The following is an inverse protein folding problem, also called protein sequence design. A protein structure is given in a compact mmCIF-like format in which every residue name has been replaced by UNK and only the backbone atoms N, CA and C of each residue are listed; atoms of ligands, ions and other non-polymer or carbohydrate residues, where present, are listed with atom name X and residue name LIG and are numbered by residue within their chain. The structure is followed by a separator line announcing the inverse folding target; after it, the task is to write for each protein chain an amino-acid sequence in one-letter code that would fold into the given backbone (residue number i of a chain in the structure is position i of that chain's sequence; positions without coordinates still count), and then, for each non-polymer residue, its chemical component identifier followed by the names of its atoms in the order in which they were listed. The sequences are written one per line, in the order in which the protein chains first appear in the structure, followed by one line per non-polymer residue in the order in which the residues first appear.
data_IF_358015829120
#
_entry.id   IF_358015829120
#
_cell.length_a   1.000
_cell.length_b   1.000
_cell.length_c   1.000
_cell.angle_alpha   90.00
_cell.angle_beta   90.00
_cell.angle_gamma   90.00
#
_symmetry.space_group_name_H-M   'P 1'
#
loop_
_entity.id
_entity.type
_entity.pdbx_description
1 polymer ?
#
# COMPACT_ATOMS: atom_id res chain seq x y z
N UNK A 1 16.43 -12.95 -1.03
CA UNK A 1 16.33 -12.95 -2.69
C UNK A 1 15.90 -11.81 -3.11
N UNK A 2 16.70 -11.23 -3.79
CA UNK A 2 16.22 -9.58 -4.47
C UNK A 2 15.39 -9.92 -5.93
N UNK A 3 14.18 -9.31 -6.31
CA UNK A 3 13.69 -9.46 -7.72
C UNK A 3 13.78 -8.77 -8.18
N UNK A 4 14.27 -7.68 -8.63
CA UNK A 4 15.13 -6.43 -9.28
C UNK A 4 13.62 -5.86 -9.22
N UNK A 5 12.79 -6.10 -8.76
CA UNK A 5 11.37 -5.51 -9.69
C UNK A 5 11.04 -3.97 -8.38
N UNK A 6 11.10 -2.73 -9.14
CA UNK A 6 10.43 -1.43 -8.13
C UNK A 6 8.72 -1.59 -8.19
N UNK A 7 8.11 -1.92 -6.91
CA UNK A 7 6.98 -1.24 -6.83
C UNK A 7 6.76 -0.26 -5.73
N UNK A 8 5.86 0.16 -6.17
CA UNK A 8 5.40 1.43 -5.67
C UNK A 8 4.48 1.39 -5.00
N UNK A 9 4.04 2.46 -3.72
CA UNK A 9 2.89 2.70 -2.65
C UNK A 9 2.72 4.12 -2.50
N UNK A 10 1.68 4.28 -2.53
CA UNK A 10 0.89 5.85 -2.05
C UNK A 10 0.23 5.39 -0.96
N UNK A 11 0.26 5.84 0.30
CA UNK A 11 -0.64 5.71 1.74
C UNK A 11 -1.15 7.38 1.78
N UNK A 12 -2.35 6.58 1.44
CA UNK A 12 -3.75 8.06 2.22
C UNK A 12 -3.64 8.02 3.54
N UNK A 13 -3.67 9.24 4.28
CA UNK A 13 -3.78 9.54 5.61
C UNK A 13 -4.63 11.02 5.65
N UNK A 14 -5.64 10.88 6.65
CA UNK A 14 -6.86 12.33 7.19
C UNK A 14 -5.85 12.86 8.14
N UNK A 15 -5.90 14.22 8.10
CA UNK A 15 -4.65 14.19 8.82
C UNK A 15 -5.82 16.02 9.12
N UNK A 16 -6.20 16.50 10.08
CA UNK A 16 -7.14 17.73 10.13
C UNK A 16 -7.91 18.04 9.35
N UNK A 17 -8.77 16.80 8.66
CA UNK A 17 -9.87 17.28 7.58
C UNK A 17 -9.04 16.71 5.68
N UNK A 18 -8.13 17.31 6.01
CA UNK A 18 -7.09 16.94 4.81
C UNK A 18 -6.55 15.54 4.66
N UNK A 19 -6.36 15.57 3.15
CA UNK A 19 -5.73 14.16 2.69
C UNK A 19 -4.51 14.21 2.60
N UNK A 20 -3.81 13.17 2.88
CA UNK A 20 -2.01 13.61 2.33
C UNK A 20 -1.63 12.43 2.47
N UNK A 21 -0.67 12.22 1.30
CA UNK A 21 -0.24 10.97 0.82
C UNK A 21 1.10 10.84 0.98
N UNK A 22 1.38 9.53 1.30
CA UNK A 22 2.96 9.39 2.07
C UNK A 22 3.31 8.20 0.87
N UNK A 23 4.90 8.59 -0.01
CA UNK A 23 5.08 7.30 -0.96
C UNK A 23 5.82 6.48 -0.22
N UNK A 24 5.99 5.33 -0.82
CA UNK A 24 6.75 4.44 -0.91
C UNK A 24 7.13 3.28 -1.72
N UNK A 25 8.34 2.52 -1.74
CA UNK A 25 8.97 1.98 -2.74
C UNK A 25 10.05 0.66 -1.92
N UNK A 26 9.64 -0.68 -2.49
CA UNK A 26 9.99 -1.73 -2.34
C UNK A 26 11.90 -1.63 -1.82
N UNK A 27 12.13 -1.98 -0.54
CA UNK A 27 13.91 -1.64 -0.68
C UNK A 27 14.25 -3.26 -0.34
N UNK A 28 15.17 -3.06 -1.22
CA UNK A 28 15.98 -5.01 -1.39
C UNK A 28 17.15 -5.03 -0.82
N UNK A 29 17.55 -6.05 0.34
CA UNK A 29 18.87 -5.99 0.89
C UNK A 29 19.12 -7.18 1.23
N UNK A 30 20.43 -7.58 0.76
CA UNK A 30 20.89 -8.89 1.41
C UNK A 30 21.23 -9.07 2.76
N UNK A 31 20.10 -8.99 3.51
CA UNK A 31 20.34 -8.91 4.31
C UNK A 31 19.48 -10.16 5.62
N UNK A 32 20.27 -10.81 6.81
CA UNK A 32 18.68 -12.12 7.43
C UNK A 32 18.25 -11.20 7.87
N UNK A 33 17.71 -10.20 7.61
CA UNK A 33 16.72 -9.30 8.33
C UNK A 33 15.32 -9.46 7.02
N UNK A 34 15.80 -9.80 5.59
CA UNK A 34 15.35 -9.55 4.63
C UNK A 34 14.73 -8.31 4.24
N UNK A 35 14.32 -8.07 2.89
CA UNK A 35 13.23 -7.03 2.38
C UNK A 35 12.66 -6.29 2.61
N UNK A 36 12.17 -4.94 2.31
CA UNK A 36 10.85 -3.95 3.05
C UNK A 36 9.80 -4.42 1.55
N UNK A 37 8.56 -4.25 1.98
CA UNK A 37 7.84 -4.07 0.82
C UNK A 37 7.20 -2.59 0.62
N UNK A 38 7.02 -2.08 -0.18
CA UNK A 38 6.29 -0.84 -0.49
C UNK A 38 5.83 -0.16 0.43
N UNK A 39 4.60 -1.15 0.85
CA UNK A 39 3.71 -0.74 1.79
C UNK A 39 3.98 -0.17 3.02
N UNK A 40 5.22 -1.30 3.39
CA UNK A 40 5.59 -1.12 4.42
C UNK A 40 6.90 0.16 5.09
N UNK A 41 7.34 0.51 3.93
CA UNK A 41 8.02 1.32 3.64
C UNK A 41 7.06 2.53 3.78
N UNK A 42 5.89 2.85 3.07
CA UNK A 42 5.07 4.06 3.03
C UNK A 42 4.42 3.75 4.65
N UNK A 43 3.69 3.18 5.32
CA UNK A 43 3.84 3.21 6.77
C UNK A 43 5.18 3.51 7.87
N UNK A 44 6.23 2.93 7.58
CA UNK A 44 7.23 3.33 7.95
C UNK A 44 7.37 4.88 7.92
N UNK A 45 7.16 5.10 6.76
CA UNK A 45 7.56 6.88 6.21
C UNK A 45 6.58 7.86 7.30
N UNK A 46 5.27 7.53 7.14
CA UNK A 46 4.24 7.78 7.67
C UNK A 46 4.47 8.22 9.29
N UNK A 47 4.68 6.88 9.85
CA UNK A 47 5.33 7.03 11.82
C UNK A 47 6.39 7.65 11.83
N UNK A 48 7.26 8.22 10.68
CA UNK A 48 8.30 9.24 10.86
C UNK A 48 7.78 10.63 10.53
N UNK A 49 7.07 10.82 9.73
CA UNK A 49 6.54 11.89 9.33
C UNK A 49 5.32 12.56 10.79
N UNK A 50 4.70 11.80 11.49
CA UNK A 50 3.85 12.08 11.61
C UNK A 50 3.80 11.06 13.13
N UNK A 51 4.48 11.67 14.10
CA UNK A 51 4.72 10.49 15.43
C UNK A 51 3.48 10.16 16.06
N UNK A 52 2.49 10.79 16.10
CA UNK A 52 1.09 10.55 17.03
C UNK A 52 0.04 10.18 15.95
N UNK A 53 0.32 9.54 14.60
CA UNK A 53 -0.56 8.55 13.49
C UNK A 53 -1.37 7.12 14.68
N UNK A 54 -2.46 7.38 14.49
CA UNK A 54 -3.01 6.69 14.89
C UNK A 54 -4.18 5.51 13.55
N UNK A 55 -4.36 4.13 14.06
CA UNK A 55 -4.99 3.98 12.83
C UNK A 55 -6.20 4.40 11.97
N UNK A 56 -7.01 4.93 13.16
CA UNK A 56 -8.22 5.79 12.17
C UNK A 56 -7.57 6.85 11.30
N UNK A 57 -6.37 7.50 11.27
CA UNK A 57 -6.28 8.29 10.31
C UNK A 57 -4.99 7.74 9.09
N UNK A 58 -5.57 6.17 8.97
CA UNK A 58 -5.39 5.94 7.52
C UNK A 58 -6.33 5.58 6.73
N UNK A 59 -6.56 5.78 5.52
CA UNK A 59 -8.05 5.66 4.46
C UNK A 59 -7.41 5.02 3.57
N UNK A 60 -6.38 4.59 3.09
CA UNK A 60 -6.35 3.47 2.14
C UNK A 60 -4.67 3.21 1.92
N UNK A 61 -4.39 2.60 0.86
CA UNK A 61 -3.13 2.22 0.34
C UNK A 61 -3.34 1.51 -1.18
N UNK A 62 -2.72 2.29 -2.29
CA UNK A 62 -2.47 1.73 -3.57
C UNK A 62 -0.88 1.27 -3.69
N UNK A 63 -0.92 0.08 -4.63
CA UNK A 63 0.12 -0.53 -4.47
C UNK A 63 0.38 -0.72 -6.24
N UNK A 64 1.25 -0.74 -6.77
CA UNK A 64 1.99 -1.12 -8.63
C UNK A 64 3.17 -1.56 -8.56
N UNK A 65 3.03 -3.01 -9.61
CA UNK A 65 4.98 -3.20 -9.74
C UNK A 65 4.94 -2.09 -10.91
N UNK A 66 5.75 -1.28 -11.15
CA UNK A 66 6.92 -1.13 -12.60
C UNK A 66 7.05 -2.55 -13.08
N UNK A 67 6.77 -2.76 -14.20
CA UNK A 67 6.91 -3.56 -15.31
C UNK A 67 7.70 -3.06 -16.93
N UNK A 68 8.82 -3.63 -16.81
CA UNK A 68 9.32 -2.94 -17.98
C UNK A 68 9.32 -4.12 -19.37
N UNK A 69 9.52 -3.43 -20.65
CA UNK A 69 9.03 -4.22 -21.45
C UNK A 69 9.97 -6.09 -21.81
N UNK A 70 9.61 -6.79 -21.31
CA UNK A 70 9.32 -7.88 -21.68
C UNK A 70 9.96 -8.70 -20.06
N UNK A 71 9.20 -7.99 -18.97
CA UNK A 71 9.39 -8.70 -17.72
C UNK A 71 8.40 -9.20 -17.87
N UNK A 72 8.05 -10.18 -16.59
CA UNK A 72 6.45 -10.89 -16.81
C UNK A 72 6.04 -9.71 -15.49
N UNK A 73 4.56 -9.89 -15.92
CA UNK A 73 3.67 -8.43 -15.41
C UNK A 73 3.23 -9.34 -13.99
N UNK A 74 3.24 -8.74 -12.81
CA UNK A 74 3.21 -9.00 -11.71
C UNK A 74 1.84 -8.42 -10.88
N UNK A 75 1.11 -7.44 -11.90
CA UNK A 75 0.36 -7.33 -11.31
C UNK A 75 -1.24 -7.45 -11.81
N UNK A 76 -2.51 -7.59 -11.15
CA UNK A 76 -2.15 -6.89 -9.54
C UNK A 76 -1.76 -7.38 -8.57
N UNK A 77 -0.61 -6.45 -7.70
CA UNK A 77 -0.32 -7.21 -6.71
C UNK A 77 -0.73 -7.29 -5.40
N UNK A 78 -0.62 -8.24 -4.69
CA UNK A 78 -1.52 -8.37 -3.49
C UNK A 78 -0.64 -8.26 -2.22
N UNK A 79 -1.08 -7.84 -1.30
CA UNK A 79 -0.06 -7.29 -0.39
C UNK A 79 0.56 -8.67 0.70
N UNK A 80 1.49 -8.84 0.69
CA UNK A 80 1.98 -10.00 1.12
C UNK A 80 1.57 -10.18 2.27
N UNK A 81 2.20 -11.12 2.87
CA UNK A 81 1.87 -11.78 4.25
C UNK A 81 2.36 -10.74 4.93
N UNK A 82 3.19 -10.05 5.52
CA UNK A 82 3.21 -9.43 6.46
C UNK A 82 2.54 -8.14 6.63
N UNK A 83 2.34 -7.88 4.87
CA UNK A 83 2.12 -6.62 4.66
C UNK A 83 0.22 -6.60 5.49
N UNK A 84 -0.44 -7.89 5.06
CA UNK A 84 -1.90 -8.05 5.16
C UNK A 84 -1.66 -8.06 6.65
N UNK A 85 -1.19 -8.95 7.50
CA UNK A 85 -1.04 -8.41 8.77
C UNK A 85 -0.88 -7.21 9.66
N UNK A 86 0.08 -6.25 8.58
CA UNK A 86 -0.70 -4.71 9.05
C UNK A 86 -2.20 -4.50 8.96
N UNK A 87 -2.31 -4.80 7.57
CA UNK A 87 -3.71 -4.07 7.20
C UNK A 87 -4.76 -4.80 8.48
N UNK A 88 -4.44 -5.84 8.70
CA UNK A 88 -5.58 -6.67 9.85
C UNK A 88 -5.68 -6.01 10.68
N UNK A 89 -4.24 -5.75 11.05
CA UNK A 89 -3.92 -4.33 12.44
C UNK A 89 -5.00 -2.81 12.05
N UNK A 90 -4.90 -2.53 10.93
CA UNK A 90 -5.69 -1.45 10.93
C UNK A 90 -6.88 -1.46 11.01
N UNK A 91 -7.52 -2.82 10.07
CA UNK A 91 -8.82 -2.80 10.10
C UNK A 91 -9.25 -3.20 11.15
N UNK A 92 -8.69 -3.77 12.35
CA UNK A 92 -9.38 -3.63 13.95
C UNK A 92 -9.98 -2.72 14.49
N UNK A 93 -9.58 -1.25 14.06
CA UNK A 93 -10.38 -0.55 14.45
C UNK A 93 -10.86 0.84 13.44
N UNK A 94 -10.49 0.52 12.06
CA UNK A 94 -10.60 0.91 11.01
C UNK A 94 -11.28 0.44 9.83
N UNK A 95 -12.64 -0.19 9.74
CA UNK A 95 -13.02 -0.96 8.81
C UNK A 95 -13.17 -0.36 7.25
N UNK A 96 -12.93 1.01 7.09
CA UNK A 96 -12.89 1.64 5.66
C UNK A 96 -11.46 1.23 5.25
N UNK A 97 -11.02 1.26 6.00
CA UNK A 97 -9.03 1.27 5.24
C UNK A 97 -9.41 0.15 3.63
N UNK A 98 -8.76 0.89 2.85
CA UNK A 98 -9.08 0.06 1.58
C UNK A 98 -7.58 -0.43 1.05
N UNK A 99 -7.29 -1.35 0.04
CA UNK A 99 -6.26 -1.58 -0.25
C UNK A 99 -6.42 -1.70 -1.49
N UNK A 100 -6.05 -1.11 -2.67
CA UNK A 100 -5.91 -0.77 -3.97
C UNK A 100 -4.82 -0.98 -5.04
N UNK A 101 -5.26 -1.91 -5.86
CA UNK A 101 -4.07 -1.80 -6.44
C UNK A 101 -4.57 -2.17 -8.45
N UNK A 102 -3.40 -2.30 -9.32
CA UNK A 102 -3.71 -2.01 -10.36
C UNK A 102 -3.75 -3.34 -11.42
N UNK A 103 -4.13 -3.22 -12.24
CA UNK A 103 -3.94 -4.10 -13.47
C UNK A 103 -2.53 -4.06 -13.85
N UNK A 104 -1.95 -2.95 -14.48
CA UNK A 104 -0.33 -2.26 -14.89
C UNK A 104 -0.59 -1.24 -14.76
N UNK A 105 0.24 -0.37 -15.35
CA UNK A 105 0.83 1.13 -15.06
C UNK A 105 -0.10 2.13 -15.91
N UNK A 106 -0.80 1.66 -16.77
CA UNK A 106 -2.11 2.88 -17.34
C UNK A 106 -2.83 2.86 -16.23
N UNK A 107 -2.99 2.68 -15.03
CA UNK A 107 -4.30 2.83 -14.06
C UNK A 107 -5.69 2.67 -14.46
N UNK A 108 -6.18 2.19 -15.53
CA UNK A 108 -7.31 2.07 -16.06
C UNK A 108 -8.45 1.30 -15.54
N UNK A 109 -7.64 -0.04 -14.62
CA UNK A 109 -8.47 -0.96 -13.83
C UNK A 109 -7.87 -1.15 -12.83
N UNK A 110 -8.97 -0.70 -11.54
CA UNK A 110 -8.48 -1.05 -10.65
C UNK A 110 -9.47 -2.12 -10.01
N UNK A 111 -8.43 -2.42 -8.77
CA UNK A 111 -8.32 -3.73 -7.79
C UNK A 111 -8.99 -3.51 -6.44
N UNK A 112 -10.14 -3.26 -5.43
CA UNK A 112 -10.04 -3.06 -4.61
C UNK A 112 -10.22 -4.02 -3.42
N UNK A 113 -9.37 -3.98 -2.88
CA UNK A 113 -9.60 -5.31 -1.62
C UNK A 113 -9.88 -4.88 -0.22
N UNK A 114 -11.49 -5.21 -0.23
CA UNK A 114 -11.93 -5.15 1.38
C UNK A 114 -11.76 -6.46 2.11
N UNK A 115 -11.30 -6.13 3.24
CA UNK A 115 -10.87 -7.11 3.96
C UNK A 115 -12.38 -7.72 4.59
N UNK A 116 -13.31 -7.17 4.37
CA UNK A 116 -14.92 -7.24 5.26
C UNK A 116 -15.02 -9.13 4.12
N UNK A 117 -14.46 -9.28 3.30
CA UNK A 117 -15.42 -10.82 2.33
C UNK A 117 -14.29 -11.95 3.51
N UNK A 118 -13.91 -11.30 4.18
CA UNK A 118 -13.16 -12.56 5.49
C UNK A 118 -14.25 -11.84 6.58
N UNK A 119 -15.40 -12.99 6.56
CA UNK A 119 -16.22 -12.65 7.72
C UNK A 119 -15.41 -13.22 9.39
N UNK A 120 -15.79 -12.55 10.38
CA UNK A 120 -15.74 -13.23 11.75
C UNK A 120 -15.83 -14.58 12.12
N UNK A 121 -15.25 -15.46 10.97
CA UNK A 121 -15.37 -17.25 10.95
C UNK A 121 -14.39 -17.35 11.33
N UNK A 122 -12.98 -16.95 11.25
CA UNK A 122 -11.70 -17.70 12.52
C UNK A 122 -11.78 -17.35 13.70
N UNK A 123 -12.85 -16.62 14.23
CA UNK A 123 -13.12 -16.20 15.97
C UNK A 123 -14.07 -16.95 16.62
N UNK A 124 -14.48 -18.31 15.92
CA UNK A 124 -15.51 -19.01 16.14
C UNK A 124 -14.92 -20.84 15.45
N UNK A 125 -13.62 -21.22 15.28
CA UNK A 125 -13.05 -22.24 15.27
C UNK A 125 -12.07 -22.63 16.16
N UNK A 126 -12.53 -22.69 17.56
CA UNK A 126 -12.07 -22.96 18.84
C UNK A 126 -11.10 -24.67 18.87
N UNK A 127 -10.29 -24.40 19.79
CA UNK A 127 -9.63 -25.81 20.33
C UNK A 127 -9.63 -26.98 19.24
N UNK A 128 -8.32 -27.07 19.30
CA UNK A 128 -8.07 -28.39 18.74
C UNK A 128 -8.51 -29.02 17.43
N UNK A 129 -8.17 -29.03 16.50
CA UNK A 129 -8.09 -29.73 15.38
C UNK A 129 -6.42 -29.51 14.66
N UNK A 130 -6.00 -30.41 13.76
CA UNK A 130 -4.58 -30.35 13.02
C UNK A 130 -4.83 -30.65 11.93
N UNK A 131 -6.07 -29.93 11.36
CA UNK A 131 -5.74 -29.76 9.57
C UNK A 131 -6.08 -28.36 8.83
N UNK A 132 -5.00 -27.90 8.04
CA UNK A 132 -5.11 -26.38 8.15
C UNK A 132 -5.76 -26.02 6.55
N UNK A 133 -6.72 -25.97 6.05
CA UNK A 133 -7.17 -25.77 5.09
C UNK A 133 -6.66 -24.41 4.41
N UNK A 134 -5.65 -23.97 3.04
CA UNK A 134 -5.53 -23.42 2.36
C UNK A 134 -6.83 -22.14 2.18
N UNK A 135 -6.71 -21.13 3.32
CA UNK A 135 -7.81 -19.97 2.55
C UNK A 135 -7.37 -19.29 0.66
N UNK A 136 -7.72 -19.69 -0.17
CA UNK A 136 -8.50 -19.43 -1.07
C UNK A 136 -8.55 -17.88 -1.24
N UNK A 137 -8.15 -16.88 -1.34
CA UNK A 137 -8.64 -15.43 -2.01
C UNK A 137 -9.79 -15.37 -2.42
N UNK A 138 -11.20 -15.11 -2.21
CA UNK A 138 -11.99 -14.22 -2.67
C UNK A 138 -11.52 -12.66 -3.12
N UNK A 139 -11.29 -12.41 -3.79
CA UNK A 139 -11.08 -11.07 -4.25
C UNK A 139 -12.14 -10.84 -5.27
N UNK A 140 -13.28 -9.54 -4.65
CA UNK A 140 -13.93 -9.41 -5.68
C UNK A 140 -13.68 -7.76 -6.67
N UNK A 141 -12.99 -8.46 -7.89
CA UNK A 141 -12.78 -7.07 -8.73
C UNK A 141 -14.33 -6.35 -8.90
N UNK A 142 -14.13 -5.23 -8.05
CA UNK A 142 -15.03 -4.12 -8.66
C UNK A 142 -14.85 -3.26 -9.57
N UNK A 143 -15.05 -4.03 -11.38
CA UNK A 143 -14.22 -2.79 -12.20
C UNK A 143 -15.06 -1.38 -12.19
N UNK A 144 -14.02 -0.68 -11.44
CA UNK A 144 -14.67 1.07 -11.33
C UNK A 144 -13.41 1.74 -12.68
N UNK A 145 -13.82 1.80 -13.96
CA UNK A 145 -13.44 2.61 -14.72
C UNK A 145 -13.42 4.44 -14.62
N UNK A 146 -11.94 4.60 -14.43
CA UNK A 146 -11.90 6.36 -14.32
C UNK A 146 -12.26 7.00 -15.34
N UNK A 147 -13.69 7.27 -14.97
CA UNK A 147 -14.07 8.71 -16.11
C UNK A 147 -12.79 9.78 -15.98
N UNK A 148 -12.31 10.41 -17.11
CA UNK A 148 -11.35 11.41 -17.02
C UNK A 148 -12.23 12.79 -17.25
N UNK A 149 -12.41 13.24 -16.26
CA UNK A 149 -12.73 14.64 -16.02
C UNK A 149 -11.54 15.71 -15.54
N UNK A 150 -10.58 15.38 -15.85
CA UNK A 150 -9.86 17.03 -15.63
C UNK A 150 -10.49 18.27 -15.54
N UNK A 151 -10.07 18.60 -14.21
CA UNK A 151 -10.25 19.85 -14.07
C UNK A 151 -9.53 20.54 -12.83
N UNK A 152 -8.30 21.48 -13.05
CA UNK A 152 -7.75 22.24 -12.77
C UNK A 152 -8.20 22.73 -11.95
N UNK A 153 -7.74 23.31 -10.45
CA UNK A 153 -7.75 24.46 -9.67
C UNK A 153 -6.87 24.85 -9.12
N UNK A 154 -5.77 25.51 -8.97
CA UNK A 154 -5.18 26.15 -8.03
C UNK A 154 -4.04 25.89 -6.59
N UNK A 155 -2.76 26.23 -6.99
CA UNK A 155 -2.03 26.74 -6.78
C UNK A 155 -1.82 27.15 -4.63
N UNK A 156 -1.59 26.28 -3.64
CA UNK A 156 -1.38 27.08 -2.60
C UNK A 156 -0.11 26.57 -1.97
N UNK A 157 1.16 27.45 -1.89
CA UNK A 157 2.43 27.12 -1.30
C UNK A 157 2.45 26.37 -0.29
N UNK A 158 3.02 25.35 -0.04
CA UNK A 158 3.53 24.54 1.16
C UNK A 158 4.91 25.10 1.34
N UNK A 159 4.53 25.52 2.87
CA UNK A 159 5.81 26.03 3.24
C UNK A 159 6.75 25.13 3.58
N UNK A 160 6.56 23.80 3.40
CA UNK A 160 8.27 22.72 3.44
C UNK A 160 8.62 22.54 2.39
N UNK A 161 8.80 23.06 1.51
CA UNK A 161 9.52 22.72 -0.23
C UNK A 161 11.14 23.02 0.28
N UNK A 162 11.40 23.49 1.45
CA UNK A 162 12.85 24.16 1.46
C UNK A 162 13.60 23.25 2.08
N UNK A 163 14.01 21.94 2.16
CA UNK A 163 15.14 20.81 2.82
C UNK A 163 14.95 20.18 1.95
N UNK A 164 15.38 19.50 0.63
CA UNK A 164 15.68 18.52 0.21
C UNK A 164 16.58 19.46 -1.09
N UNK A 165 17.66 19.71 -0.90
CA UNK A 165 18.95 19.77 -1.83
C UNK A 165 19.27 18.03 -2.70
N UNK A 166 19.26 17.94 -3.59
CA UNK A 166 19.38 16.80 -4.30
C UNK A 166 21.24 16.38 -4.08
N UNK A 167 21.12 15.22 -3.47
CA UNK A 167 22.67 14.64 -2.81
C UNK A 167 22.95 14.43 -4.35
N UNK A 168 24.30 15.63 -4.59
CA UNK A 168 24.93 15.34 -5.61
C UNK A 168 26.31 14.11 -4.90
N UNK A 169 26.03 12.92 -5.74
CA UNK A 169 27.09 12.05 -5.41
C UNK A 169 28.35 12.35 -6.29
N UNK A 170 28.70 13.31 -6.96
CA UNK A 170 29.74 13.99 -7.53
C UNK A 170 30.97 14.32 -6.78
N UNK A 171 30.81 14.88 -5.83
CA UNK A 171 31.50 16.19 -5.01
C UNK A 171 32.39 15.07 -4.13
N UNK A 172 33.81 14.92 -4.36
CA UNK A 172 35.10 14.43 -3.71
C UNK A 172 34.56 14.24 -2.30
#
# INVERSE_FOLDING_TARGET
RKSGKVVLSALALRLDEQLVFVRGTNLEVSLPSGSLCSERNAFGTALTLYPFLRREHFVGVCVLALTEPGDEDINPLPPCGVCSTWIDKIHEVNREFRVITFTDVSLEQIHITTLCDLPLALNRISSSDSTRPCIHHLSEAVHLTVNDKGRHTQSMNNPMEQWIEPLDLNKP
#
